data_IF_925415438016
#
_entry.id   IF_925415438016
#
_cell.length_a   1.000
_cell.length_b   1.000
_cell.length_c   1.000
_cell.angle_alpha   90.00
_cell.angle_beta   90.00
_cell.angle_gamma   90.00
#
_symmetry.space_group_name_H-M   'P 1'
#
loop_
_entity.id
_entity.type
_entity.pdbx_description
1 polymer ?
#
# COMPACT_ATOMS: atom_id res chain seq x y z
N UNK A 1 -53.22 19.13 -48.13
CA UNK A 1 -51.37 18.24 -47.68
C UNK A 1 -50.92 19.02 -47.37
N UNK A 2 -50.52 19.44 -45.81
CA UNK A 2 -50.31 19.80 -44.59
C UNK A 2 -49.18 18.62 -43.24
N UNK A 3 -48.02 19.01 -43.33
CA UNK A 3 -47.14 18.07 -42.68
C UNK A 3 -47.82 17.75 -41.31
N UNK A 4 -47.14 16.54 -40.56
CA UNK A 4 -47.16 16.45 -39.68
C UNK A 4 -45.38 16.29 -39.34
N UNK A 5 -45.71 17.44 -37.81
CA UNK A 5 -44.52 17.68 -37.03
C UNK A 5 -44.46 16.84 -35.95
N UNK A 6 -43.65 15.76 -35.76
CA UNK A 6 -43.51 15.06 -34.63
C UNK A 6 -42.36 15.48 -34.22
N UNK A 7 -42.26 16.60 -32.97
CA UNK A 7 -41.21 16.83 -32.56
C UNK A 7 -40.65 15.79 -31.12
N UNK A 8 -39.06 15.28 -31.31
CA UNK A 8 -38.77 14.26 -31.13
C UNK A 8 -38.05 15.13 -29.73
N UNK A 9 -38.06 14.98 -28.63
CA UNK A 9 -37.44 15.45 -27.59
C UNK A 9 -36.58 14.55 -27.10
N UNK A 10 -35.28 14.70 -28.02
CA UNK A 10 -33.98 14.16 -27.29
C UNK A 10 -33.44 14.56 -26.17
N UNK A 11 -33.60 13.70 -24.90
CA UNK A 11 -32.74 13.74 -23.93
C UNK A 11 -31.45 13.44 -23.86
N UNK A 12 -30.71 14.92 -23.85
CA UNK A 12 -29.37 14.61 -23.67
C UNK A 12 -29.09 14.35 -21.85
N UNK A 13 -29.13 12.91 -21.74
CA UNK A 13 -28.07 12.35 -20.50
C UNK A 13 -26.67 12.68 -20.83
N UNK A 14 -26.52 13.96 -20.29
CA UNK A 14 -25.01 13.93 -20.13
C UNK A 14 -24.30 13.07 -18.83
N UNK A 15 -24.02 11.56 -19.40
CA UNK A 15 -23.34 10.94 -18.18
C UNK A 15 -22.14 11.84 -17.51
N UNK A 16 -22.19 12.30 -16.07
CA UNK A 16 -21.41 13.24 -15.40
C UNK A 16 -20.84 11.75 -14.86
N UNK A 17 -19.21 12.07 -16.13
CA UNK A 17 -18.13 11.27 -15.59
C UNK A 17 -17.43 12.46 -14.16
N UNK A 18 -17.30 10.90 -13.30
CA UNK A 18 -16.94 11.83 -12.49
C UNK A 18 -15.31 12.72 -12.42
N UNK A 19 -15.70 13.89 -11.81
CA UNK A 19 -14.56 14.72 -11.72
C UNK A 19 -12.74 13.98 -11.50
N UNK A 20 -12.41 13.92 -12.70
CA UNK A 20 -10.63 13.54 -12.46
C UNK A 20 -10.30 14.85 -11.56
N UNK A 21 -9.82 14.35 -10.74
CA UNK A 21 -8.63 15.33 -9.93
C UNK A 21 -7.81 16.29 -10.69
N UNK A 22 -7.67 17.19 -10.76
CA UNK A 22 -6.60 17.81 -11.45
C UNK A 22 -5.06 17.59 -10.64
N UNK A 23 -4.22 18.08 -12.05
CA UNK A 23 -2.89 17.77 -11.74
C UNK A 23 -2.88 18.35 -10.18
N UNK A 24 -3.28 19.60 -9.42
CA UNK A 24 -2.91 20.01 -8.49
C UNK A 24 -3.43 19.76 -6.75
N UNK A 25 -4.48 18.76 -7.46
CA UNK A 25 -4.72 17.66 -6.32
C UNK A 25 -3.85 16.33 -6.37
N UNK A 26 -3.23 16.04 -7.14
CA UNK A 26 -2.57 14.71 -6.82
C UNK A 26 -1.08 15.27 -6.35
N UNK A 27 -0.48 16.63 -6.71
CA UNK A 27 0.63 17.02 -6.11
C UNK A 27 0.55 18.14 -4.80
N UNK A 28 -0.60 17.59 -4.02
CA UNK A 28 -0.70 18.70 -3.17
C UNK A 28 -0.68 16.92 -2.19
N UNK A 29 -1.23 16.20 -2.69
CA UNK A 29 -1.26 14.58 -2.32
C UNK A 29 -0.32 14.22 -1.87
N UNK A 30 0.61 14.18 -2.64
CA UNK A 30 2.01 13.32 -3.08
C UNK A 30 2.99 14.35 -2.20
N UNK A 31 2.50 15.68 -1.96
CA UNK A 31 3.34 16.43 -0.74
C UNK A 31 3.38 15.97 0.63
N UNK A 32 1.89 15.73 0.81
CA UNK A 32 1.09 14.72 2.22
C UNK A 32 1.99 13.96 2.55
N UNK A 33 1.87 12.72 1.65
CA UNK A 33 2.34 11.53 1.67
C UNK A 33 3.38 10.87 1.58
N UNK A 34 4.56 11.62 0.13
CA UNK A 34 5.73 11.62 -0.19
C UNK A 34 6.90 12.76 0.88
N UNK A 35 6.83 13.90 0.62
CA UNK A 35 7.80 15.01 0.94
C UNK A 35 7.29 14.75 3.10
N UNK A 36 7.74 14.07 3.54
CA UNK A 36 7.91 13.61 5.57
C UNK A 36 9.42 13.90 5.19
N UNK A 37 9.77 14.63 6.89
CA UNK A 37 10.22 14.75 7.90
C UNK A 37 10.16 13.33 8.36
N UNK A 38 11.41 12.61 7.98
CA UNK A 38 11.55 11.14 9.14
C UNK A 38 11.84 12.01 10.40
N UNK A 39 10.71 11.29 11.15
CA UNK A 39 11.06 11.42 12.75
C UNK A 39 11.29 10.18 12.95
N UNK A 40 12.95 10.39 13.75
CA UNK A 40 13.69 9.45 13.60
C UNK A 40 13.14 8.75 15.52
N UNK A 41 12.14 8.21 15.45
CA UNK A 41 11.48 7.99 17.04
C UNK A 41 11.18 6.41 16.83
N UNK A 42 12.59 5.92 17.00
CA UNK A 42 12.58 4.27 18.00
C UNK A 42 13.66 4.63 19.48
N UNK A 43 13.11 5.10 20.37
CA UNK A 43 14.01 5.58 21.65
C UNK A 43 14.86 4.57 21.24
N UNK A 44 16.20 4.81 21.74
CA UNK A 44 17.36 4.04 21.84
C UNK A 44 17.42 2.96 20.39
N UNK A 45 16.97 3.84 19.66
CA UNK A 45 17.43 3.23 18.12
C UNK A 45 19.15 4.07 17.43
N UNK A 46 20.32 3.51 17.21
CA UNK A 46 21.57 3.99 16.90
C UNK A 46 20.99 5.72 16.03
N UNK A 47 21.39 6.77 15.95
CA UNK A 47 20.35 7.64 15.59
C UNK A 47 21.82 7.91 14.46
N UNK A 48 23.17 7.54 14.09
CA UNK A 48 23.83 7.50 13.14
C UNK A 48 23.97 7.01 12.36
N UNK A 49 22.75 6.53 12.01
CA UNK A 49 22.32 5.62 10.53
C UNK A 49 21.50 6.36 10.09
N UNK A 50 22.08 6.66 8.48
CA UNK A 50 21.23 7.53 7.73
C UNK A 50 19.68 7.46 7.15
N UNK A 51 19.09 7.32 7.07
CA UNK A 51 17.96 7.02 6.63
C UNK A 51 17.96 7.76 4.56
N UNK A 52 17.85 6.64 3.88
CA UNK A 52 17.76 7.06 2.64
C UNK A 52 16.63 6.33 2.07
N UNK A 53 15.68 7.10 1.58
CA UNK A 53 14.48 6.16 0.75
C UNK A 53 14.68 6.61 -0.94
N UNK A 54 15.21 5.65 -0.97
CA UNK A 54 15.37 5.64 -2.80
C UNK A 54 14.44 4.74 -3.72
N UNK A 55 13.66 5.56 -4.38
CA UNK A 55 12.88 4.91 -5.21
C UNK A 55 13.06 3.53 -5.94
N UNK A 56 14.49 3.26 -6.40
CA UNK A 56 14.86 2.30 -6.48
C UNK A 56 15.70 0.78 -5.99
N UNK A 57 15.27 1.36 -4.44
CA UNK A 57 16.08 0.31 -3.81
C UNK A 57 14.89 -0.95 -3.83
N UNK A 58 13.78 -0.89 -3.92
CA UNK A 58 13.05 -1.50 -3.71
C UNK A 58 12.61 -2.65 -5.73
N UNK A 59 13.57 -1.77 -6.00
CA UNK A 59 13.66 -2.07 -7.75
C UNK A 59 14.76 -3.52 -7.53
N UNK A 60 13.73 -4.88 -7.97
CA UNK A 60 14.59 -6.07 -8.00
C UNK A 60 15.03 -6.30 -6.64
N UNK A 61 13.96 -6.37 -5.43
CA UNK A 61 14.04 -6.86 -4.35
C UNK A 61 12.94 -7.97 -4.09
N UNK A 62 13.42 -8.99 -3.34
CA UNK A 62 12.45 -9.75 -3.31
C UNK A 62 11.26 -10.22 -2.33
N UNK A 63 10.02 -10.69 -2.49
CA UNK A 63 8.98 -10.26 -1.26
C UNK A 63 9.22 -12.10 -0.68
N UNK A 64 9.66 -11.85 0.71
CA UNK A 64 9.84 -13.56 1.46
C UNK A 64 8.97 -13.24 2.00
N UNK A 65 7.73 -14.64 2.00
CA UNK A 65 6.73 -14.75 2.44
C UNK A 65 6.50 -15.59 3.71
N UNK A 66 6.65 -15.04 4.78
CA UNK A 66 7.40 -16.44 6.29
C UNK A 66 5.83 -16.10 6.97
N UNK A 67 5.43 -17.17 7.80
CA UNK A 67 4.32 -17.43 9.18
C UNK A 67 3.40 -18.57 8.58
N UNK A 68 2.30 -18.69 8.24
CA UNK A 68 1.47 -19.32 7.62
C UNK A 68 1.62 -19.43 6.38
N UNK A 69 0.99 -20.43 5.28
CA UNK A 69 1.00 -20.85 4.12
C UNK A 69 -0.14 -19.27 3.65
N UNK A 70 -0.10 -18.47 2.76
CA UNK A 70 -0.94 -17.56 1.91
C UNK A 70 -2.51 -18.41 2.03
N UNK A 71 -3.56 -18.00 2.60
CA UNK A 71 -5.22 -17.88 2.01
C UNK A 71 -5.07 -17.62 0.53
N UNK A 72 -5.99 -18.43 0.26
CA UNK A 72 -6.40 -18.45 -1.67
C UNK A 72 -6.38 -16.87 -2.20
N UNK A 73 -7.57 -16.01 -1.07
CA UNK A 73 -7.40 -14.88 -1.14
C UNK A 73 -6.24 -14.03 -1.30
N UNK A 74 -4.93 -14.14 -0.29
CA UNK A 74 -3.98 -13.49 0.03
C UNK A 74 -3.04 -14.06 -1.60
N UNK A 75 -3.32 -14.80 -1.73
CA UNK A 75 -2.36 -15.34 -2.68
C UNK A 75 -2.61 -14.72 -3.94
N UNK A 76 -4.27 -14.35 -4.56
CA UNK A 76 -4.06 -13.73 -5.13
C UNK A 76 -3.90 -11.90 -5.50
N UNK A 77 -3.77 -11.56 -4.19
CA UNK A 77 -2.87 -10.03 -4.26
C UNK A 77 -1.53 -10.65 -4.39
N UNK A 78 -1.28 -11.60 -4.05
CA UNK A 78 0.45 -11.37 -4.30
C UNK A 78 0.66 -11.96 -5.11
N UNK A 79 -0.29 -12.45 -6.74
CA UNK A 79 0.35 -12.79 -7.36
C UNK A 79 -0.43 -11.49 -8.28
N UNK A 80 -1.26 -10.91 -8.62
CA UNK A 80 -1.53 -9.68 -9.20
C UNK A 80 -0.42 -8.79 -8.71
N UNK A 81 0.03 -8.08 -7.00
CA UNK A 81 1.00 -7.16 -7.15
C UNK A 81 2.01 -7.70 -7.58
N UNK A 82 2.95 -8.39 -7.92
CA UNK A 82 4.05 -9.43 -8.50
C UNK A 82 3.51 -9.11 -9.53
N UNK A 83 2.72 -9.25 -10.77
CA UNK A 83 2.51 -8.46 -12.16
C UNK A 83 2.64 -7.07 -11.94
N UNK A 84 2.20 -6.14 -10.98
CA UNK A 84 1.97 -4.45 -11.17
C UNK A 84 3.58 -4.36 -11.13
N UNK A 85 4.19 -5.10 -9.76
CA UNK A 85 5.53 -4.51 -9.92
C UNK A 85 6.28 -4.96 -10.78
N UNK A 86 6.24 -5.91 -11.79
CA UNK A 86 6.92 -6.44 -13.23
C UNK A 86 6.33 -5.59 -13.99
N UNK A 87 5.25 -4.64 -14.20
CA UNK A 87 4.47 -3.91 -15.07
C UNK A 87 5.61 -2.89 -15.30
N UNK A 88 5.52 -2.23 -14.20
CA UNK A 88 6.19 -0.99 -13.24
C UNK A 88 7.74 -1.04 -13.56
N UNK A 89 8.51 -1.55 -12.83
CA UNK A 89 9.70 -2.00 -12.88
C UNK A 89 10.41 -2.91 -13.92
N UNK A 90 9.65 -3.72 -14.68
CA UNK A 90 10.21 -4.28 -16.11
C UNK A 90 10.86 -5.40 -15.75
N UNK A 91 10.68 -5.55 -14.50
CA UNK A 91 11.61 -7.13 -13.47
C UNK A 91 10.52 -7.51 -12.55
N UNK A 92 10.70 -8.78 -12.66
CA UNK A 92 10.16 -9.68 -11.80
C UNK A 92 9.96 -9.14 -10.58
N UNK A 93 9.23 -9.60 -9.46
CA UNK A 93 9.00 -9.46 -8.09
C UNK A 93 9.38 -11.01 -7.57
N UNK A 94 10.73 -11.32 -7.48
CA UNK A 94 10.88 -12.90 -6.83
C UNK A 94 10.13 -12.67 -5.49
N UNK A 95 9.23 -13.99 -5.59
CA UNK A 95 8.37 -14.40 -4.49
C UNK A 95 8.80 -15.51 -3.88
N UNK A 96 9.56 -15.55 -2.40
CA UNK A 96 10.04 -16.83 -1.72
C UNK A 96 9.43 -17.12 -0.63
N UNK A 97 8.67 -18.68 -0.30
CA UNK A 97 8.23 -19.02 1.09
C UNK A 97 8.99 -19.44 2.01
N UNK A 98 9.37 -18.60 2.88
CA UNK A 98 10.13 -19.12 3.91
C UNK A 98 9.69 -19.89 4.71
N UNK A 99 8.67 -20.07 5.14
CA UNK A 99 7.93 -21.15 6.05
C UNK A 99 7.98 -20.19 7.47
N UNK A 100 7.88 -20.90 8.37
CA UNK A 100 7.73 -19.72 10.00
C UNK A 100 8.80 -19.01 10.39
N UNK A 101 9.87 -18.60 9.56
CA UNK A 101 11.11 -17.79 9.93
C UNK A 101 11.66 -16.92 9.28
N UNK A 102 11.61 -15.37 9.42
CA UNK A 102 12.79 -14.69 8.18
C UNK A 102 14.06 -15.10 8.24
N UNK A 103 14.68 -15.77 8.56
CA UNK A 103 15.76 -16.32 8.71
C UNK A 103 16.50 -17.30 7.24
N UNK A 104 15.22 -17.72 6.93
CA UNK A 104 15.27 -18.45 5.45
C UNK A 104 14.41 -17.61 4.31
N UNK A 105 14.61 -16.26 4.39
CA UNK A 105 14.42 -15.42 3.82
C UNK A 105 16.11 -14.95 3.24
N UNK A 106 17.19 -15.37 3.16
CA UNK A 106 18.20 -15.13 2.68
C UNK A 106 18.58 -13.72 2.79
N UNK A 107 19.76 -13.18 2.23
CA UNK A 107 20.74 -12.34 2.07
C UNK A 107 20.13 -11.40 0.74
N UNK A 108 20.26 -9.92 0.65
CA UNK A 108 19.89 -8.78 -0.24
C UNK A 108 18.83 -8.20 0.20
N UNK A 109 18.45 -7.23 -0.60
CA UNK A 109 17.17 -6.20 -0.72
C UNK A 109 15.58 -7.57 -0.03
N UNK A 110 15.59 -7.31 0.63
CA UNK A 110 13.89 -8.03 1.11
C UNK A 110 12.88 -7.52 1.91
N UNK A 111 11.82 -7.29 1.36
CA UNK A 111 10.27 -7.40 2.10
C UNK A 111 10.00 -8.19 2.57
N UNK A 112 10.01 -8.57 3.81
CA UNK A 112 9.45 -9.67 4.59
C UNK A 112 7.87 -9.72 4.92
N UNK A 113 7.40 -10.85 4.82
CA UNK A 113 5.58 -10.39 4.74
C UNK A 113 5.26 -11.56 5.96
N UNK A 114 4.98 -11.18 6.95
CA UNK A 114 4.29 -12.32 7.76
C UNK A 114 3.10 -12.13 7.92
N UNK A 115 3.04 -13.91 7.77
CA UNK A 115 1.26 -13.81 7.40
C UNK A 115 0.65 -14.76 8.70
N UNK A 116 -0.53 -14.47 9.08
CA UNK A 116 -0.65 -15.08 9.73
C UNK A 116 -2.80 -14.81 10.53
N UNK A 117 -3.38 -16.35 10.59
CA UNK A 117 -4.42 -15.71 10.89
C UNK A 117 -5.75 -15.84 12.34
N UNK A 118 -4.96 -16.05 13.34
CA UNK A 118 -5.78 -16.19 14.50
C UNK A 118 -4.29 -14.75 15.90
N UNK A 119 -4.62 -14.90 16.67
CA UNK A 119 -3.48 -13.93 17.80
C UNK A 119 -2.15 -13.23 17.09
N UNK A 120 -2.02 -12.38 16.89
CA UNK A 120 -0.50 -11.88 16.59
C UNK A 120 0.47 -12.71 16.74
N UNK A 121 1.72 -13.64 16.22
CA UNK A 121 2.93 -14.08 16.88
C UNK A 121 3.68 -12.99 17.17
N UNK A 122 3.37 -11.94 17.97
CA UNK A 122 4.34 -11.36 18.81
C UNK A 122 5.83 -11.56 19.12
N UNK A 123 5.84 -13.32 19.45
CA UNK A 123 7.67 -13.57 19.62
C UNK A 123 7.76 -14.06 17.97
N UNK A 124 7.23 -14.36 17.12
CA UNK A 124 7.98 -14.41 15.83
C UNK A 124 7.98 -13.05 15.42
N UNK A 125 7.66 -12.26 15.48
CA UNK A 125 7.81 -10.40 14.52
C UNK A 125 9.19 -10.43 15.57
N UNK A 126 8.83 -10.78 17.41
CA UNK A 126 9.99 -10.24 17.48
C UNK A 126 11.52 -10.96 17.27
N UNK A 127 11.45 -11.95 16.94
CA UNK A 127 12.30 -13.25 16.32
C UNK A 127 12.85 -12.29 15.15
N UNK A 128 11.74 -12.44 14.12
CA UNK A 128 12.32 -11.74 12.77
C UNK A 128 12.84 -10.21 12.72
N UNK A 129 12.43 -9.27 13.80
CA UNK A 129 12.97 -8.29 13.82
C UNK A 129 14.24 -8.22 14.14
N UNK A 130 14.60 -9.16 15.21
CA UNK A 130 16.13 -9.25 15.84
C UNK A 130 17.14 -10.07 14.84
N UNK A 131 16.63 -10.73 13.84
CA UNK A 131 17.61 -11.13 12.32
C UNK A 131 17.77 -10.15 11.67
N UNK A 132 16.66 -9.29 11.41
CA UNK A 132 16.52 -8.37 10.71
C UNK A 132 18.01 -6.94 11.21
N UNK A 133 18.02 -7.06 12.65
CA UNK A 133 18.62 -5.88 13.20
C UNK A 133 20.24 -6.67 13.08
N UNK A 134 20.35 -7.78 13.26
CA UNK A 134 21.74 -8.27 12.99
C UNK A 134 22.15 -8.57 11.81
N UNK A 135 21.13 -8.90 10.92
CA UNK A 135 21.47 -8.78 9.41
C UNK A 135 21.56 -7.27 8.54
N UNK A 136 20.71 -6.82 8.87
CA UNK A 136 20.96 -5.36 8.45
C UNK A 136 21.57 -4.24 9.49
N UNK A 137 22.02 -4.73 10.31
CA UNK A 137 22.84 -3.62 11.38
C UNK A 137 21.49 -2.62 11.35
N UNK A 138 20.60 -2.58 11.49
CA UNK A 138 19.45 -1.84 12.22
C UNK A 138 19.51 -1.39 13.25
N UNK A 139 20.73 -0.91 14.35
CA UNK A 139 20.60 -0.54 15.89
C UNK A 139 19.46 -0.51 16.71
N UNK A 140 18.90 -1.28 16.33
CA UNK A 140 17.41 -1.62 17.61
C UNK A 140 18.20 -1.86 18.53
N UNK A 141 17.74 -1.63 19.58
CA UNK A 141 18.10 -1.91 21.15
C UNK A 141 18.01 -3.53 21.43
N UNK A 142 18.93 -3.71 21.88
CA UNK A 142 18.74 -5.57 22.21
C UNK A 142 17.87 -5.88 23.33
N UNK A 143 16.80 -6.81 23.17
CA UNK A 143 16.75 -7.21 24.70
C UNK A 143 14.83 -6.52 24.28
N UNK A 144 14.53 -6.12 23.70
CA UNK A 144 13.35 -5.42 23.37
C UNK A 144 12.57 -7.10 23.27
N UNK A 145 11.05 -6.56 23.21
CA UNK A 145 9.95 -7.36 22.80
C UNK A 145 9.12 -6.26 21.56
N UNK A 146 8.55 -6.91 20.75
CA UNK A 146 7.79 -6.40 19.77
C UNK A 146 6.20 -6.90 19.66
N UNK A 147 5.42 -6.04 19.32
CA UNK A 147 3.73 -6.48 19.39
C UNK A 147 3.49 -5.44 18.41
N UNK A 148 1.92 -6.53 17.92
CA UNK A 148 1.37 -6.08 16.50
C UNK A 148 0.47 -4.69 17.46
N UNK A 149 0.10 -3.50 16.61
CA UNK A 149 -0.83 -3.07 17.11
C UNK A 149 -2.21 -2.96 16.11
N UNK A 150 -1.88 -3.07 15.27
CA UNK A 150 -2.99 -3.62 14.08
C UNK A 150 -3.11 -4.60 13.25
N UNK A 151 -4.05 -4.99 12.87
CA UNK A 151 -4.18 -6.46 12.09
C UNK A 151 -3.23 -6.31 10.86
N UNK A 152 -2.93 -5.04 10.28
CA UNK A 152 -1.54 -4.71 9.74
C UNK A 152 -0.83 -4.14 9.62
N UNK A 153 0.50 -4.29 9.65
CA UNK A 153 1.05 -2.99 9.96
C UNK A 153 2.94 -3.30 8.61
N UNK A 154 3.20 -2.11 8.35
CA UNK A 154 4.37 -2.42 8.01
C UNK A 154 5.73 -0.95 8.43
N UNK A 155 7.08 -1.86 8.77
CA UNK A 155 7.50 -0.81 9.10
C UNK A 155 9.03 -0.95 8.12
N UNK A 156 9.32 -0.23 7.70
CA UNK A 156 10.78 -0.19 7.13
C UNK A 156 11.81 0.68 7.99
N UNK A 157 13.02 -0.23 8.27
CA UNK A 157 14.16 -0.11 9.28
C UNK A 157 15.37 0.42 8.14
N UNK A 158 15.85 1.01 8.62
CA UNK A 158 17.46 1.72 7.81
C UNK A 158 18.05 1.21 8.81
N UNK A 159 19.57 -0.01 8.48
CA UNK A 159 20.96 0.27 8.74
C UNK A 159 21.98 0.13 8.12
N UNK A 160 23.50 0.11 8.69
CA UNK A 160 24.60 0.07 8.48
C UNK A 160 24.65 -0.49 6.99
N UNK A 161 23.91 -1.50 7.09
CA UNK A 161 24.35 -2.50 5.96
C UNK A 161 23.41 -2.90 4.84
N UNK A 162 21.92 -1.79 5.09
CA UNK A 162 21.09 -1.67 3.94
C UNK A 162 19.87 -1.66 4.78
N UNK A 163 18.92 -1.36 3.84
CA UNK A 163 17.17 -0.78 4.35
C UNK A 163 16.86 -2.41 4.25
N UNK A 164 15.51 -2.57 4.60
CA UNK A 164 14.47 -3.60 4.79
C UNK A 164 13.29 -3.24 5.47
N UNK A 165 12.16 -4.05 4.86
CA UNK A 165 10.55 -3.63 5.37
C UNK A 165 10.42 -4.98 5.88
N UNK A 166 9.67 -4.88 7.46
CA UNK A 166 8.71 -5.73 7.35
C UNK A 166 7.22 -5.46 7.42
N UNK A 167 6.48 -6.44 7.02
CA UNK A 167 4.84 -6.15 6.95
C UNK A 167 4.50 -7.93 7.79
N UNK A 168 3.36 -7.45 8.37
CA UNK A 168 2.83 -8.17 9.59
C UNK A 168 1.49 -8.13 8.89
N UNK A 169 0.91 -9.10 8.41
CA UNK A 169 -0.48 -8.74 7.75
C UNK A 169 -1.87 -9.99 8.24
N UNK A 170 -2.76 -9.66 8.59
CA UNK A 170 -3.48 -10.25 9.09
C UNK A 170 -3.94 -11.15 7.89
N UNK A 171 -4.71 -12.85 7.77
CA UNK A 171 -5.49 -12.87 7.08
C UNK A 171 -6.67 -13.80 7.17
N UNK A 172 -7.34 -14.41 6.40
CA UNK A 172 -8.62 -15.32 7.48
C UNK A 172 -8.25 -16.51 7.76
N UNK A 173 -8.31 -17.26 8.77
CA UNK A 173 -8.38 -18.74 9.12
C UNK A 173 -9.17 -19.71 8.09
N UNK A 174 -9.19 -20.82 8.06
CA UNK A 174 -9.47 -21.32 7.35
C UNK A 174 -11.21 -21.83 7.56
N UNK A 175 -11.65 -21.67 6.47
CA UNK A 175 -13.36 -21.73 6.65
C UNK A 175 -13.52 -20.80 4.96
N UNK A 176 -15.26 -20.90 5.23
CA UNK A 176 -15.69 -19.94 4.10
C UNK A 176 -15.43 -18.32 4.31
N UNK A 177 -15.38 -17.56 3.67
CA UNK A 177 -15.53 -16.23 3.97
C UNK A 177 -17.02 -15.35 3.63
N UNK A 178 -17.21 -14.62 4.26
CA UNK A 178 -18.24 -13.34 3.73
C UNK A 178 -17.18 -12.65 3.11
N UNK A 179 -17.84 -11.82 2.47
CA UNK A 179 -17.79 -10.84 1.70
C UNK A 179 -17.08 -9.63 2.24
N UNK A 180 -17.67 -9.21 3.26
CA UNK A 180 -16.75 -8.31 3.88
C UNK A 180 -15.44 -8.68 5.09
N UNK A 181 -15.42 -10.13 5.56
CA UNK A 181 -14.09 -10.54 5.80
C UNK A 181 -13.05 -10.50 4.19
N UNK A 182 -13.71 -11.06 3.39
CA UNK A 182 -12.76 -10.70 1.81
C UNK A 182 -12.12 -9.70 1.85
N UNK A 183 -13.21 -8.26 1.98
CA UNK A 183 -12.73 -7.00 1.38
C UNK A 183 -11.70 -7.11 2.30
N UNK A 184 -12.11 -6.66 3.74
CA UNK A 184 -11.30 -6.62 4.53
C UNK A 184 -9.93 -7.26 4.52
N UNK A 185 -10.06 -8.45 4.30
CA UNK A 185 -8.32 -9.27 4.29
C UNK A 185 -7.20 -8.60 3.18
N UNK A 186 -8.10 -8.48 1.84
CA UNK A 186 -7.59 -7.84 0.88
C UNK A 186 -7.24 -6.70 1.11
N UNK A 187 -8.19 -5.98 1.62
CA UNK A 187 -7.73 -4.46 1.73
C UNK A 187 -6.45 -4.52 2.13
N UNK A 188 -6.36 -4.64 3.67
CA UNK A 188 -5.05 -4.77 4.18
C UNK A 188 -4.10 -4.99 3.55
N UNK A 189 -3.75 -6.14 2.92
CA UNK A 189 -2.66 -6.49 2.11
C UNK A 189 -2.28 -5.76 1.00
N UNK A 190 -3.13 -5.26 0.34
CA UNK A 190 -2.90 -3.99 -0.83
C UNK A 190 -1.95 -2.84 -0.29
N UNK A 191 -2.96 -2.49 1.14
CA UNK A 191 -1.95 -0.96 1.53
C UNK A 191 -0.74 -1.48 1.82
N UNK A 192 -0.75 -2.37 2.94
CA UNK A 192 1.12 -2.56 3.49
C UNK A 192 1.77 -3.38 2.51
N UNK A 193 1.42 -4.00 1.45
CA UNK A 193 2.37 -4.00 -0.12
C UNK A 193 2.49 -2.49 -0.60
N UNK A 194 1.96 -1.41 -0.62
CA UNK A 194 1.52 -0.77 -1.52
C UNK A 194 2.84 0.66 -0.70
N UNK A 195 2.60 0.52 1.00
CA UNK A 195 3.33 1.19 1.15
C UNK A 195 4.72 0.89 1.18
N UNK A 196 4.47 -0.51 1.25
CA UNK A 196 6.01 -1.17 1.48
C UNK A 196 7.04 -1.06 0.41
N UNK A 197 6.85 -0.86 -1.13
CA UNK A 197 6.71 -0.60 -2.76
C UNK A 197 7.14 0.62 -2.49
N UNK A 198 6.58 1.70 -2.28
CA UNK A 198 6.69 3.04 -2.62
C UNK A 198 6.67 4.22 -1.28
N UNK A 199 7.05 3.59 -0.56
CA UNK A 199 7.44 4.30 1.24
C UNK A 199 6.41 5.81 1.31
N UNK A 200 5.06 5.64 0.85
CA UNK A 200 4.11 6.60 0.94
C UNK A 200 4.07 6.22 2.67
N UNK A 201 3.52 7.39 3.24
CA UNK A 201 2.85 6.71 4.40
C UNK A 201 1.06 7.63 4.04
N UNK A 202 0.73 6.77 5.51
CA UNK A 202 -1.10 7.10 5.59
C UNK A 202 -0.99 8.79 5.47
N UNK A 203 -2.17 8.85 4.96
CA UNK A 203 -2.26 10.41 4.44
C UNK A 203 -3.99 10.97 4.99
N UNK A 204 -3.89 11.62 6.50
CA UNK A 204 -5.83 11.86 7.09
C UNK A 204 -5.95 12.76 6.01
N UNK A 205 -7.29 12.07 5.75
CA UNK A 205 -7.94 12.57 4.62
C UNK A 205 -9.38 13.54 5.93
N UNK A 206 -9.92 14.94 5.22
CA UNK A 206 -10.30 15.53 5.86
C UNK A 206 -11.56 16.16 5.38
N UNK A 207 -11.54 16.01 4.90
CA UNK A 207 -12.65 16.35 3.65
C UNK A 207 -14.04 15.40 3.38
N UNK A 208 -15.09 15.39 4.26
CA UNK A 208 -15.66 14.11 3.89
C UNK A 208 -16.17 14.48 2.48
N UNK A 209 -16.90 15.25 1.31
CA UNK A 209 -17.47 15.65 0.31
C UNK A 209 -16.22 15.27 -0.36
N UNK A 210 -15.35 15.39 -0.40
CA UNK A 210 -13.48 15.04 -1.62
C UNK A 210 -13.50 13.88 -1.52
N UNK A 211 -13.76 13.06 -3.01
CA UNK A 211 -13.36 11.51 -3.18
C UNK A 211 -11.98 11.66 -2.95
N UNK A 212 -11.95 10.54 -2.52
CA UNK A 212 -10.44 9.79 -1.80
C UNK A 212 -9.76 9.69 -3.35
N UNK A 213 -8.49 9.87 -3.89
CA UNK A 213 -7.56 9.98 -4.32
C UNK A 213 -6.57 8.58 -4.38
N UNK A 214 -6.24 8.41 -3.03
CA UNK A 214 -5.59 7.18 -2.87
C UNK A 214 -5.64 6.07 -1.60
N UNK A 215 -5.38 4.90 -1.45
CA UNK A 215 -5.74 3.97 -1.07
C UNK A 215 -4.76 3.97 0.51
N UNK A 216 -3.99 5.03 0.44
CA UNK A 216 -2.96 5.65 1.81
C UNK A 216 -4.28 6.80 2.49
N UNK A 217 -5.03 7.44 1.98
CA UNK A 217 -6.11 8.25 2.20
C UNK A 217 -6.81 7.39 3.15
N UNK A 218 -7.00 7.95 4.75
CA UNK A 218 -7.46 7.60 5.77
C UNK A 218 -8.38 8.88 6.22
N UNK A 219 -10.08 8.08 6.49
CA UNK A 219 -10.51 8.89 7.55
C UNK A 219 -10.31 8.79 9.16
N UNK A 220 -10.41 9.55 9.77
CA UNK A 220 -9.62 9.15 11.14
C UNK A 220 -11.09 8.48 11.63
N UNK A 221 -10.93 6.82 12.16
CA UNK A 221 -12.35 6.22 12.53
C UNK A 221 -11.83 5.67 14.10
N UNK A 222 -12.62 5.53 15.23
CA UNK A 222 -12.21 5.26 16.62
C UNK A 222 -12.76 3.65 16.57
N UNK A 223 -11.27 2.86 16.37
CA UNK A 223 -11.70 1.35 16.03
C UNK A 223 -10.74 0.67 17.73
N UNK A 224 -9.98 1.65 18.95
CA UNK A 224 -9.65 0.75 19.33
C UNK A 224 -10.00 -0.15 20.40
N UNK A 225 -11.33 -0.08 20.48
CA UNK A 225 -11.66 -0.89 21.72
C UNK A 225 -13.17 -2.11 20.45
N UNK A 226 -12.65 -2.63 19.27
CA UNK A 226 -13.37 -3.18 18.71
C UNK A 226 -11.95 -4.73 18.16
N UNK A 227 -12.56 -5.86 18.38
CA UNK A 227 -11.56 -6.78 18.50
C UNK A 227 -11.81 -6.93 16.42
N UNK A 228 -10.23 -7.59 16.35
CA UNK A 228 -9.92 -7.20 14.90
C UNK A 228 -11.01 -7.69 14.20
N UNK A 229 -11.26 -9.40 14.53
CA UNK A 229 -12.12 -10.29 13.99
C UNK A 229 -13.97 -10.11 14.20
N UNK A 230 -14.25 -8.85 14.51
CA UNK A 230 -15.37 -8.11 14.72
C UNK A 230 -15.82 -7.59 13.17
N UNK A 231 -17.22 -8.04 13.01
CA UNK A 231 -18.02 -7.29 11.83
C UNK A 231 -17.56 -5.64 11.72
N UNK A 232 -17.73 -5.43 13.11
CA UNK A 232 -18.18 -3.72 13.18
C UNK A 232 -16.60 -2.71 12.87
N UNK A 233 -15.71 -4.04 13.63
CA UNK A 233 -14.04 -3.34 13.10
C UNK A 233 -13.54 -3.28 11.69
N UNK A 234 -14.16 -4.46 10.81
CA UNK A 234 -13.82 -4.93 9.47
C UNK A 234 -14.90 -3.77 8.79
N UNK A 235 -15.73 -3.35 9.35
CA UNK A 235 -16.87 -2.36 8.70
C UNK A 235 -16.07 -0.75 8.52
N UNK A 236 -15.89 -0.53 10.07
CA UNK A 236 -14.98 1.19 10.08
C UNK A 236 -13.93 0.54 9.46
N UNK A 237 -13.08 0.02 9.24
CA UNK A 237 -11.58 0.09 8.67
C UNK A 237 -11.98 0.10 7.49
N UNK A 238 -12.82 -1.11 6.85
CA UNK A 238 -13.25 -0.19 5.28
C UNK A 238 -13.76 0.59 4.65
N UNK A 239 -14.61 1.29 5.63
CA UNK A 239 -15.37 2.46 5.61
C UNK A 239 -14.23 4.00 6.11
N UNK A 240 -12.92 3.48 6.46
CA UNK A 240 -12.05 4.69 6.44
C UNK A 240 -11.35 4.98 5.49
N UNK A 241 -11.10 4.07 4.07
CA UNK A 241 -10.55 4.24 3.06
C UNK A 241 -10.24 2.92 1.79
N UNK A 242 -9.92 3.93 0.92
CA UNK A 242 -10.48 2.76 0.00
C UNK A 242 -10.12 1.92 -0.21
N UNK A 243 -11.03 0.53 -1.20
CA UNK A 243 -10.62 -0.85 -1.03
C UNK A 243 -9.60 -1.36 -1.67
N UNK A 244 -8.91 -0.59 -2.54
CA UNK A 244 -7.64 -1.10 -3.07
C UNK A 244 -6.93 0.06 -3.92
N UNK A 245 -6.33 -0.13 -4.93
CA UNK A 245 -5.36 1.13 -5.40
C UNK A 245 -5.82 1.83 -6.64
N UNK A 246 -5.97 3.29 -6.08
CA UNK A 246 -6.65 4.40 -6.72
C UNK A 246 -5.29 4.77 -7.55
N UNK A 247 -5.97 5.48 -9.28
CA UNK A 247 -5.10 5.91 -10.03
C UNK A 247 -3.84 7.14 -9.54
N UNK A 248 -4.02 7.43 -8.67
CA UNK A 248 -2.86 8.34 -7.80
C UNK A 248 -1.87 7.23 -7.27
N UNK A 249 -2.26 6.36 -6.86
CA UNK A 249 -1.58 5.21 -5.98
C UNK A 249 -0.49 4.35 -7.49
N UNK A 250 -0.78 3.95 -8.62
CA UNK A 250 -0.47 3.57 -9.55
C UNK A 250 0.59 4.52 -10.23
N UNK A 251 0.21 5.73 -10.23
CA UNK A 251 0.63 6.94 -10.66
C UNK A 251 2.29 7.16 -9.68
N UNK A 252 2.25 7.17 -8.60
CA UNK A 252 3.32 7.23 -7.42
C UNK A 252 3.97 5.91 -7.89
N UNK A 253 3.58 4.59 -8.08
CA UNK A 253 4.69 3.39 -8.40
C UNK A 253 5.49 3.90 -9.53
N UNK A 254 4.72 4.52 -10.68
CA UNK A 254 5.59 4.93 -11.39
C UNK A 254 6.71 5.98 -11.48
N UNK A 255 6.12 6.83 -10.92
CA UNK A 255 6.86 7.59 -10.44
C UNK A 255 8.10 7.03 -9.75
N UNK A 256 7.80 6.61 -8.94
CA UNK A 256 8.90 6.39 -7.53
C UNK A 256 10.03 5.24 -8.18
N UNK A 257 9.19 4.41 -9.24
CA UNK A 257 10.31 3.13 -10.23
C UNK A 257 11.23 4.34 -11.18
N UNK A 258 10.82 5.28 -11.47
CA UNK A 258 11.84 6.07 -12.94
C UNK A 258 12.82 7.19 -11.96
N UNK A 259 11.99 7.29 -11.20
CA UNK A 259 12.88 8.46 -9.96
C UNK A 259 14.17 8.60 -10.03
N UNK A 260 14.70 9.68 -10.62
CA UNK A 260 16.34 9.58 -10.68
C UNK A 260 17.37 10.29 -9.48
N UNK A 261 16.31 10.76 -8.86
CA UNK A 261 17.26 11.14 -7.06
C UNK A 261 17.46 9.91 -6.06
N UNK A 262 18.48 10.36 -5.35
CA UNK A 262 18.91 9.60 -4.52
C UNK A 262 17.82 9.26 -3.52
N UNK A 263 16.47 10.68 -2.84
CA UNK A 263 15.92 10.26 -2.24
C UNK A 263 14.56 10.77 -2.41
N UNK A 264 13.26 10.07 -2.60
CA UNK A 264 12.31 10.18 -2.74
C UNK A 264 11.28 10.65 -1.73
N UNK A 265 11.76 11.34 -0.90
CA UNK A 265 11.09 12.21 0.82
C UNK A 265 11.29 13.93 0.04
N UNK A 266 12.01 14.29 -0.82
CA UNK A 266 12.51 15.63 -0.90
C UNK A 266 11.58 16.67 -2.00
N UNK A 267 11.72 17.76 -1.99
CA UNK A 267 10.87 18.53 -3.01
C UNK A 267 11.17 18.30 -4.32
N UNK A 268 12.35 17.80 -4.29
CA UNK A 268 12.83 18.03 -6.46
C UNK A 268 12.56 16.46 -6.44
N UNK A 269 11.67 15.36 -5.92
CA UNK A 269 10.65 14.41 -5.99
C UNK A 269 9.57 14.58 -6.54
N UNK A 270 8.96 15.98 -6.02
CA UNK A 270 7.52 16.76 -6.46
C UNK A 270 7.70 17.15 -7.62
N UNK A 271 8.98 18.27 -8.22
CA UNK A 271 9.52 18.51 -9.16
C UNK A 271 9.03 18.15 -10.12
N UNK A 272 9.88 16.69 -10.02
CA UNK A 272 10.13 15.33 -10.81
C UNK A 272 8.91 15.00 -11.61
N UNK A 273 7.87 14.44 -10.26
CA UNK A 273 6.48 13.95 -10.45
C UNK A 273 5.53 14.95 -11.37
N UNK A 274 5.83 16.46 -11.22
CA UNK A 274 5.11 17.66 -11.73
C UNK A 274 5.41 17.41 -13.15
N UNK A 275 7.02 17.35 -13.85
CA UNK A 275 7.28 17.64 -15.01
C UNK A 275 7.27 16.56 -16.08
N UNK A 276 6.83 15.25 -15.00
CA UNK A 276 6.52 14.33 -15.65
C UNK A 276 4.91 13.54 -15.60
N UNK A 277 4.31 14.37 -15.01
CA UNK A 277 2.66 14.32 -14.55
C UNK A 277 2.03 13.59 -15.47
N UNK A 278 1.52 13.85 -17.04
CA UNK A 278 1.16 13.04 -18.21
C UNK A 278 1.15 12.08 -18.11
N UNK A 279 2.63 11.77 -18.52
CA UNK A 279 3.57 10.50 -18.72
C UNK A 279 3.02 9.30 -17.67
N UNK A 280 2.82 9.68 -16.36
CA UNK A 280 2.87 9.02 -15.11
C UNK A 280 1.15 8.59 -15.42
N UNK A 281 0.56 9.55 -15.38
CA UNK A 281 -1.17 8.93 -15.41
C UNK A 281 -1.53 8.55 -16.61
N UNK A 282 -0.61 8.80 -17.64
CA UNK A 282 -1.27 7.58 -18.71
C UNK A 282 -1.18 6.27 -18.67
N UNK A 283 0.18 6.18 -18.06
CA UNK A 283 0.94 4.74 -17.51
C UNK A 283 -0.21 4.36 -16.47
N UNK A 284 -0.72 4.83 -15.80
CA UNK A 284 -1.56 4.54 -14.36
C UNK A 284 -2.90 4.40 -14.89
N UNK A 285 -3.28 5.55 -15.81
CA UNK A 285 -4.76 4.68 -16.42
C UNK A 285 -4.73 3.30 -17.59
N UNK A 286 -3.29 3.37 -18.33
CA UNK A 286 -3.51 1.87 -18.85
C UNK A 286 -2.86 0.98 -17.73
N UNK A 287 -2.46 1.04 -17.39
CA UNK A 287 -2.32 -0.37 -15.95
C UNK A 287 -4.13 -0.48 -15.50
N UNK A 288 -4.17 0.68 -14.63
CA UNK A 288 -5.62 0.20 -14.47
C UNK A 288 -7.29 0.07 -15.38
N UNK A 289 -6.59 -0.37 -16.52
CA UNK A 289 -7.83 -0.85 -17.91
C UNK A 289 -7.48 -2.52 -17.67
N UNK A 290 -6.11 -3.07 -17.42
CA UNK A 290 -5.87 -4.06 -17.40
C UNK A 290 -6.15 -5.11 -16.44
N UNK A 291 -7.00 -5.67 -16.59
CA UNK A 291 -8.28 -6.84 -15.76
C UNK A 291 -6.85 -7.62 -15.31
N UNK A 292 -5.85 -7.90 -15.36
CA UNK A 292 -4.61 -8.33 -14.45
C UNK A 292 -4.46 -8.09 -12.99
N UNK A 293 -5.22 -6.61 -12.89
CA UNK A 293 -5.13 -5.90 -11.42
C UNK A 293 -6.31 -5.92 -10.76
N UNK A 294 -7.26 -6.01 -11.68
CA UNK A 294 -8.87 -5.79 -10.97
C UNK A 294 -8.46 -6.68 -9.09
N UNK A 295 -7.85 -7.34 -8.89
CA UNK A 295 -7.66 -8.06 -7.24
C UNK A 295 -6.68 -6.99 -6.68
N UNK A 296 -6.66 -5.81 -7.13
CA UNK A 296 -5.40 -4.91 -5.90
C UNK A 296 -6.25 -3.40 -6.34
N UNK A 297 -6.79 -3.12 -7.39
CA UNK A 297 -7.15 -2.14 -7.83
C UNK A 297 -8.74 -1.74 -7.24
N UNK A 298 -9.19 -0.35 -7.21
CA UNK A 298 -10.38 0.38 -7.28
C UNK A 298 -10.28 1.51 -7.78
N UNK A 299 -11.11 0.88 -9.27
CA UNK A 299 -10.89 2.23 -9.83
C UNK A 299 -12.15 3.46 -9.70
N UNK A 300 -12.76 3.15 -9.04
CA UNK A 300 -13.67 4.45 -8.55
C UNK A 300 -13.18 4.70 -7.58
N UNK A 301 -12.33 4.46 -6.64
CA UNK A 301 -11.21 4.81 -5.76
C UNK A 301 -12.54 5.85 -4.54
N UNK A 302 -13.34 5.16 -4.91
CA UNK A 302 -14.70 5.91 -3.70
C UNK A 302 -14.58 4.77 -2.06
N UNK A 303 -14.03 5.62 -0.98
CA UNK A 303 -14.26 5.64 0.11
C UNK A 303 -15.67 5.53 0.45
N UNK A 304 -16.02 5.65 1.36
CA UNK A 304 -17.84 5.84 1.42
C UNK A 304 -18.06 7.02 1.77
N UNK A 305 -18.12 7.39 0.24
CA UNK A 305 -19.45 9.06 0.29
C UNK A 305 -20.86 7.97 0.23
N UNK A 306 -21.28 8.93 1.02
CA UNK A 306 -22.83 7.62 1.01
C UNK A 306 -23.89 8.18 -0.03
N UNK A 307 -24.73 6.94 -0.04
CA UNK A 307 -25.92 7.36 -0.70
C UNK A 307 -27.17 8.43 -0.13
#
# INVERSE_FOLDING_TARGET
>A
MKFRMLGMLAALVVAALPARADRAAYLDLARKGWVYELRTTMVGRDMTIPVRIHGRSLAGAALCIVGEAPHPGAQEVLDAFADLMRTVHGKPLPMRYAGSSARRCGTGRTVVLRLYSGRPPNLALTDDLAWMNKTLALGLPPGRSYMATSPAMAQTFFGRRGAGTHLMVKQPGPGRLTDLERAFYRSILIEELFQSFTFGMDILHFDSDAPYLSKLEEFPVNLMNLPWDSAAFMEGLLGSNPTGLCEFDILMLHAVATAPMERTNDAAFLDYVDDHYDAFLQQARSTLADLRFDAITDPDCRGPVGD
#
